data_IF_998501093387
#
_entry.id   IF_998501093387
#
_cell.length_a   1.000
_cell.length_b   1.000
_cell.length_c   1.000
_cell.angle_alpha   90.00
_cell.angle_beta   90.00
_cell.angle_gamma   90.00
#
_symmetry.space_group_name_H-M   'P 1'
#
loop_
_entity.id
_entity.type
_entity.pdbx_description
1 polymer ?
#
# COMPACT_ATOMS: atom_id res chain seq x y z
N UNK A 1 -14.78 7.42 -9.52
CA UNK A 1 -15.40 9.05 -9.39
C UNK A 1 -16.74 8.94 -8.82
N UNK A 2 -17.36 10.18 -8.49
CA UNK A 2 -17.96 10.48 -7.46
C UNK A 2 -19.08 9.19 -7.27
N UNK A 3 -19.66 8.89 -7.88
CA UNK A 3 -20.77 7.65 -8.17
C UNK A 3 -20.33 6.53 -7.19
N UNK A 4 -19.30 5.42 -7.46
CA UNK A 4 -18.76 4.74 -6.70
C UNK A 4 -17.97 5.24 -5.84
N UNK A 5 -17.12 6.61 -5.38
CA UNK A 5 -16.59 6.40 -4.10
C UNK A 5 -17.37 6.80 -3.01
N UNK A 6 -18.58 7.69 -3.71
CA UNK A 6 -19.59 7.74 -2.33
C UNK A 6 -20.35 6.29 -2.19
N UNK A 7 -20.63 5.99 -3.22
CA UNK A 7 -20.91 4.13 -2.90
C UNK A 7 -20.30 3.53 -2.20
N UNK A 8 -19.01 3.42 -1.96
CA UNK A 8 -17.91 2.56 -1.45
C UNK A 8 -17.57 3.23 0.31
N UNK A 9 -17.67 4.81 0.02
CA UNK A 9 -17.51 5.33 1.40
C UNK A 9 -18.87 5.72 2.19
N UNK A 10 -19.28 7.31 1.53
CA UNK A 10 -20.57 8.01 1.78
C UNK A 10 -20.66 9.09 0.72
N UNK A 11 -22.09 8.95 0.77
CA UNK A 11 -22.83 10.11 -0.17
C UNK A 11 -21.96 11.85 0.09
N UNK A 12 -21.81 12.54 -0.53
CA UNK A 12 -20.91 13.78 -0.83
C UNK A 12 -19.57 13.89 0.01
N UNK A 13 -18.86 12.70 -0.05
CA UNK A 13 -17.89 12.73 0.34
C UNK A 13 -16.71 12.80 -0.90
N UNK A 14 -17.06 12.42 -1.85
CA UNK A 14 -16.07 12.71 -3.29
C UNK A 14 -16.11 14.10 -2.86
N UNK A 15 -17.23 14.42 -3.16
CA UNK A 15 -17.26 16.24 -3.15
C UNK A 15 -16.54 17.22 -2.37
N UNK A 16 -16.59 16.54 -1.15
CA UNK A 16 -15.38 17.57 0.27
C UNK A 16 -14.21 17.36 -0.25
N UNK A 17 -13.79 16.05 -0.95
CA UNK A 17 -12.49 15.67 -0.93
C UNK A 17 -11.93 16.45 -2.30
N UNK A 18 -12.76 16.45 -2.87
CA UNK A 18 -12.41 17.71 -4.37
C UNK A 18 -12.49 18.41 -3.95
N UNK A 19 -13.14 19.39 -3.40
CA UNK A 19 -12.88 20.59 -2.91
C UNK A 19 -11.74 20.91 -1.68
N UNK A 20 -11.31 19.91 -0.85
CA UNK A 20 -10.26 20.19 0.08
C UNK A 20 -8.84 19.99 -0.77
N UNK A 21 -9.10 19.45 -1.75
CA UNK A 21 -7.72 19.46 -2.63
C UNK A 21 -7.41 20.93 -3.80
N UNK A 22 -8.51 21.03 -3.80
CA UNK A 22 -8.61 22.42 -4.36
C UNK A 22 -8.39 23.93 -3.67
N UNK A 23 -8.99 23.86 -1.78
CA UNK A 23 -8.09 24.84 -1.52
C UNK A 23 -6.84 24.70 -1.04
N UNK A 24 -6.09 23.23 -1.07
CA UNK A 24 -4.80 22.88 -0.63
C UNK A 24 -3.87 23.62 -1.79
N UNK A 25 -4.29 23.17 -2.90
CA UNK A 25 -3.85 24.15 -4.05
C UNK A 25 -3.66 25.15 -4.37
N UNK A 26 -4.75 26.00 -3.83
CA UNK A 26 -5.13 27.42 -3.97
C UNK A 26 -3.90 27.67 -2.48
N UNK A 27 -3.38 27.54 -1.32
CA UNK A 27 -2.52 27.37 -0.75
C UNK A 27 -0.72 27.21 -0.94
N UNK A 28 -0.99 26.56 -2.18
CA UNK A 28 0.03 26.17 -2.43
C UNK A 28 0.60 24.86 -1.70
N UNK A 29 -0.14 24.22 -0.86
CA UNK A 29 0.13 22.45 -0.66
C UNK A 29 0.53 21.74 -1.27
N UNK A 30 1.41 20.79 -0.92
CA UNK A 30 2.00 19.96 -1.84
C UNK A 30 0.68 18.62 -1.64
N UNK A 31 0.07 18.14 -2.07
CA UNK A 31 -0.90 17.22 -2.31
C UNK A 31 -0.43 15.68 -2.69
N UNK A 32 -0.84 14.39 -2.22
CA UNK A 32 -1.19 13.20 -2.47
C UNK A 32 -1.87 13.01 -2.48
N UNK A 33 -2.61 11.67 -3.28
CA UNK A 33 -3.77 11.14 -3.43
C UNK A 33 -3.35 9.35 -3.33
N UNK A 34 -4.47 8.85 -2.75
CA UNK A 34 -4.31 7.56 -2.25
C UNK A 34 -5.48 6.93 -2.60
N UNK A 35 -5.62 5.84 -3.58
CA UNK A 35 -6.92 5.23 -4.10
C UNK A 35 -6.44 3.74 -3.83
N UNK A 36 -7.60 3.33 -2.86
CA UNK A 36 -7.46 1.71 -2.78
C UNK A 36 -8.39 1.21 -3.59
N UNK A 37 -7.62 -0.01 -4.74
CA UNK A 37 -8.04 -0.01 -5.93
C UNK A 37 -9.37 -1.13 -5.60
N UNK A 38 -10.36 -1.26 -6.04
CA UNK A 38 -11.01 -2.53 -6.17
C UNK A 38 -12.26 -2.76 -7.15
N UNK A 39 -12.56 -3.95 -7.31
CA UNK A 39 -13.59 -4.56 -8.21
C UNK A 39 -14.38 -3.04 -9.36
N UNK A 40 -14.91 -2.50 -8.18
CA UNK A 40 -15.81 -1.17 -8.22
C UNK A 40 -15.34 -0.02 -9.10
N UNK A 41 -14.06 0.33 -8.59
CA UNK A 41 -12.94 1.55 -9.34
C UNK A 41 -12.16 1.08 -10.51
N UNK A 42 -11.46 0.03 -10.45
CA UNK A 42 -10.09 -0.38 -11.44
C UNK A 42 -10.73 0.31 -12.84
N UNK A 43 -11.76 0.05 -13.04
CA UNK A 43 -12.03 0.84 -14.55
C UNK A 43 -12.17 2.29 -14.71
N UNK A 44 -11.65 2.96 -13.58
CA UNK A 44 -12.07 4.54 -13.73
C UNK A 44 -10.40 5.21 -13.51
N UNK A 45 -9.43 4.30 -13.42
CA UNK A 45 -8.32 4.72 -13.32
C UNK A 45 -8.01 5.65 -14.39
N UNK A 46 -8.15 6.38 -15.56
CA UNK A 46 -7.90 6.41 -16.59
C UNK A 46 -8.88 8.10 -16.57
N UNK A 47 -10.04 8.14 -16.19
CA UNK A 47 -10.92 9.77 -15.67
C UNK A 47 -9.95 10.10 -14.53
N UNK A 48 -9.97 8.79 -13.13
CA UNK A 48 -9.60 9.68 -12.11
C UNK A 48 -7.98 10.32 -12.50
N UNK A 49 -7.12 9.59 -13.33
CA UNK A 49 -6.30 10.11 -13.61
C UNK A 49 -6.25 11.69 -13.97
N UNK A 50 -6.98 11.74 -15.18
CA UNK A 50 -7.32 13.16 -15.59
C UNK A 50 -7.71 14.15 -14.75
N UNK A 51 -8.57 13.34 -13.76
CA UNK A 51 -9.26 14.17 -12.63
C UNK A 51 -7.99 14.92 -11.82
N UNK A 52 -7.48 13.97 -11.71
CA UNK A 52 -6.04 14.69 -10.09
C UNK A 52 -5.01 15.61 -10.79
N UNK A 53 -4.58 15.04 -12.35
CA UNK A 53 -3.87 15.73 -12.97
C UNK A 53 -4.36 17.19 -13.01
N UNK A 54 -5.34 17.33 -13.73
CA UNK A 54 -6.58 18.83 -13.63
C UNK A 54 -6.66 19.68 -12.40
N UNK A 55 -6.72 18.83 -11.28
CA UNK A 55 -7.22 19.49 -10.32
C UNK A 55 -5.02 19.75 -9.16
N UNK A 56 -4.00 19.89 -10.24
CA UNK A 56 -2.92 20.00 -10.15
C UNK A 56 -2.33 19.13 -8.52
N UNK A 57 -2.80 17.81 -8.55
CA UNK A 57 -2.13 16.95 -7.53
C UNK A 57 -0.80 16.61 -7.89
N UNK A 58 0.40 16.39 -6.74
CA UNK A 58 1.67 16.38 -7.20
C UNK A 58 1.56 14.53 -7.38
N UNK A 59 1.10 13.77 -6.45
CA UNK A 59 1.45 12.44 -6.64
C UNK A 59 -0.04 11.74 -6.27
N UNK A 60 0.32 10.51 -6.94
CA UNK A 60 -0.99 9.47 -7.09
C UNK A 60 -0.72 8.43 -6.72
N UNK A 61 -1.14 7.79 -5.55
CA UNK A 61 -0.44 6.48 -4.90
C UNK A 61 -1.65 5.33 -4.97
N UNK A 62 -1.50 4.38 -6.24
CA UNK A 62 -2.16 3.34 -6.16
C UNK A 62 -2.04 2.27 -4.70
N UNK A 63 -2.79 1.96 -4.34
CA UNK A 63 -2.44 0.68 -3.86
C UNK A 63 -4.11 -0.35 -3.57
N UNK A 64 -4.09 -1.60 -3.60
CA UNK A 64 -4.76 -2.96 -3.89
C UNK A 64 -6.03 -2.71 -2.31
N UNK A 65 -7.25 -2.85 -2.56
CA UNK A 65 -8.13 -3.75 -1.36
C UNK A 65 -7.74 -4.55 -1.34
N UNK A 66 -7.00 -4.48 0.38
CA UNK A 66 -7.30 -5.76 0.63
C UNK A 66 -8.23 -6.42 1.58
N UNK A 67 -8.50 -8.26 1.92
CA UNK A 67 -9.59 -8.46 2.88
C UNK A 67 -9.82 -7.97 4.29
N UNK A 68 -9.97 -6.54 4.55
CA UNK A 68 -9.37 -6.29 5.74
C UNK A 68 -10.83 -5.26 6.29
N UNK A 69 -11.06 -5.11 7.65
CA UNK A 69 -11.99 -4.52 8.21
C UNK A 69 -13.39 -4.64 7.33
N UNK A 70 -13.51 -3.32 6.97
CA UNK A 70 -15.30 -3.55 6.48
C UNK A 70 -15.01 -4.18 4.84
N UNK A 71 -13.96 -4.36 4.74
CA UNK A 71 -14.01 -4.85 3.19
C UNK A 71 -13.97 -6.39 3.21
N UNK A 72 -13.31 -6.99 4.08
CA UNK A 72 -13.71 -8.36 4.26
C UNK A 72 -14.59 -8.70 4.15
N UNK A 73 -16.17 -8.10 4.43
CA UNK A 73 -17.21 -8.27 4.33
C UNK A 73 -17.77 -8.36 2.65
N UNK A 74 -16.93 -8.22 2.02
CA UNK A 74 -17.08 -7.68 0.38
C UNK A 74 -16.21 -8.48 -0.47
N UNK A 75 -16.20 -9.39 -0.26
CA UNK A 75 -14.95 -10.75 -1.35
C UNK A 75 -15.38 -9.97 -2.57
N UNK A 76 -16.31 -9.93 -3.14
CA UNK A 76 -16.61 -9.84 -4.54
C UNK A 76 -16.02 -8.39 -5.18
N UNK A 77 -15.84 -7.31 -4.17
CA UNK A 77 -15.24 -6.52 -4.55
C UNK A 77 -13.41 -6.30 -4.64
N UNK A 78 -13.35 -7.84 -4.10
CA UNK A 78 -11.81 -7.86 -4.23
C UNK A 78 -11.01 -8.14 -5.76
N UNK A 79 -10.15 -7.24 -6.23
CA UNK A 79 -9.54 -7.36 -7.62
C UNK A 79 -8.97 -8.99 -7.89
N UNK A 80 -8.84 -9.85 -8.87
CA UNK A 80 -8.22 -11.05 -8.94
C UNK A 80 -6.37 -10.25 -9.33
N UNK A 81 -5.49 -11.87 -9.42
CA UNK A 81 -4.70 -11.55 -9.56
C UNK A 81 -3.72 -10.90 -11.01
N UNK A 82 -4.67 -11.55 -12.12
CA UNK A 82 -4.30 -10.73 -13.01
C UNK A 82 -4.91 -9.15 -13.20
N UNK A 83 -5.14 -8.35 -12.51
CA UNK A 83 -6.06 -7.02 -12.71
C UNK A 83 -4.67 -6.39 -12.12
N UNK A 84 -3.89 -6.73 -11.34
CA UNK A 84 -2.89 -6.20 -10.62
C UNK A 84 -1.75 -5.87 -11.68
N UNK A 85 -1.29 -6.86 -12.80
CA UNK A 85 -0.87 -6.57 -14.30
C UNK A 85 -1.47 -4.98 -15.07
N UNK A 86 -3.01 -5.07 -15.30
CA UNK A 86 -3.40 -3.79 -15.54
C UNK A 86 -3.00 -2.74 -14.97
N UNK A 87 -2.97 -3.00 -13.36
CA UNK A 87 -2.97 -1.68 -12.70
C UNK A 87 -1.34 -1.26 -12.95
N UNK A 88 -0.07 -1.97 -13.22
CA UNK A 88 0.91 -2.01 -13.03
C UNK A 88 1.04 -0.91 -14.85
N UNK A 89 0.46 -2.21 -15.55
CA UNK A 89 0.65 -1.41 -16.91
C UNK A 89 0.13 0.05 -17.15
N UNK A 90 -0.80 0.50 -16.42
CA UNK A 90 -1.21 1.60 -16.25
C UNK A 90 -0.20 2.48 -15.97
N UNK A 91 -0.12 2.32 -14.32
CA UNK A 91 0.86 3.21 -14.08
C UNK A 91 2.45 3.15 -15.01
N UNK A 92 2.86 2.44 -15.02
CA UNK A 92 3.77 2.33 -16.49
C UNK A 92 3.95 3.02 -17.34
N UNK A 93 2.87 3.08 -18.40
CA UNK A 93 2.39 4.47 -19.37
C UNK A 93 2.11 5.54 -18.97
N UNK A 94 2.14 5.63 -18.04
CA UNK A 94 2.04 7.40 -17.09
C UNK A 94 3.45 8.12 -16.89
N UNK A 95 4.17 7.01 -16.72
CA UNK A 95 5.69 7.39 -16.44
C UNK A 95 5.91 9.25 -16.98
N UNK A 96 6.57 9.66 -16.67
CA UNK A 96 6.78 11.32 -17.46
C UNK A 96 5.66 12.12 -17.53
N UNK A 97 4.39 11.62 -17.16
CA UNK A 97 3.32 12.55 -17.30
C UNK A 97 3.36 13.64 -16.23
N UNK A 98 2.13 14.46 -16.03
CA UNK A 98 2.27 15.57 -14.74
C UNK A 98 1.56 15.22 -13.82
N UNK A 99 0.81 13.95 -13.44
CA UNK A 99 1.05 13.28 -12.23
C UNK A 99 1.64 12.38 -12.06
N UNK A 100 2.78 12.16 -11.34
CA UNK A 100 3.62 11.07 -10.23
C UNK A 100 2.80 10.22 -9.79
N UNK A 101 2.89 8.78 -10.16
CA UNK A 101 2.14 7.59 -9.90
C UNK A 101 3.27 6.89 -9.30
N UNK A 102 2.39 6.93 -7.62
CA UNK A 102 3.22 5.53 -6.89
C UNK A 102 2.85 4.46 -6.95
N UNK A 103 3.53 3.11 -7.01
CA UNK A 103 2.64 1.49 -7.00
C UNK A 103 3.30 1.62 -4.99
N UNK A 104 2.33 1.34 -4.64
CA UNK A 104 2.23 1.20 -2.89
C UNK A 104 2.82 -0.85 -3.25
N UNK A 105 3.74 -0.86 -1.70
CA UNK A 105 4.04 -1.94 -1.22
C UNK A 105 3.04 -3.01 -1.42
N UNK A 106 1.91 -3.21 -1.35
CA UNK A 106 0.87 -4.26 -1.29
C UNK A 106 0.40 -4.45 -2.83
N UNK A 107 0.69 -3.56 -3.97
CA UNK A 107 0.51 -4.04 -5.56
C UNK A 107 1.20 -4.97 -5.74
N UNK A 108 2.53 -5.79 -4.92
CA UNK A 108 3.02 -6.90 -4.52
C UNK A 108 3.66 -7.39 -5.29
N UNK A 109 3.82 -7.43 -6.94
CA UNK A 109 4.19 -7.76 -7.94
C UNK A 109 5.65 -7.45 -8.39
N UNK A 110 6.65 -8.26 -8.10
CA UNK A 110 8.38 -7.39 -8.48
C UNK A 110 8.14 -7.80 -10.05
N UNK A 111 8.38 -6.34 -10.87
CA UNK A 111 8.18 -7.16 -12.40
C UNK A 111 9.24 -5.71 -13.00
N UNK A 112 9.56 -5.94 -13.94
CA UNK A 112 10.53 -4.83 -15.00
C UNK A 112 10.07 -3.31 -14.85
N UNK A 113 8.74 -3.66 -15.15
CA UNK A 113 7.60 -2.09 -15.05
C UNK A 113 7.20 -1.84 -13.62
N UNK A 114 7.21 -2.70 -12.65
CA UNK A 114 7.13 -2.09 -11.62
C UNK A 114 8.27 -1.21 -11.02
N UNK A 115 9.22 -1.49 -10.98
CA UNK A 115 10.88 -1.35 -11.34
C UNK A 115 11.01 0.59 -11.57
N UNK A 116 10.55 0.47 -12.82
CA UNK A 116 10.56 1.64 -13.26
C UNK A 116 9.70 2.19 -12.99
N UNK A 117 8.22 2.18 -12.31
CA UNK A 117 7.49 3.41 -11.74
C UNK A 117 8.28 3.64 -10.79
N UNK A 118 8.91 2.88 -9.83
CA UNK A 118 9.12 2.75 -8.42
C UNK A 118 10.44 3.59 -8.59
N UNK A 119 11.30 3.99 -9.82
CA UNK A 119 12.98 4.43 -9.79
C UNK A 119 12.17 5.88 -10.43
N UNK A 120 11.05 6.14 -11.47
CA UNK A 120 10.66 7.71 -11.42
C UNK A 120 10.35 8.23 -10.37
N UNK A 121 9.56 7.86 -8.99
CA UNK A 121 9.65 7.94 -8.10
C UNK A 121 10.51 8.22 -7.07
N UNK A 122 11.18 7.46 -6.78
CA UNK A 122 12.15 6.98 -5.96
C UNK A 122 14.01 7.43 -6.01
N UNK A 123 14.42 7.80 -7.70
CA UNK A 123 15.74 7.79 -8.35
C UNK A 123 16.14 6.53 -8.56
N UNK A 124 16.95 6.27 -9.68
CA UNK A 124 17.80 5.52 -10.17
C UNK A 124 18.40 4.29 -9.47
N UNK A 125 18.28 4.38 -8.11
CA UNK A 125 18.68 3.48 -7.07
C UNK A 125 18.06 2.93 -6.13
N UNK A 126 16.97 2.81 -6.43
CA UNK A 126 16.03 2.19 -5.68
C UNK A 126 15.77 0.69 -6.08
N UNK A 127 15.58 -0.23 -4.45
CA UNK A 127 15.52 -1.20 -5.37
C UNK A 127 14.61 -1.71 -3.62
N UNK A 128 13.56 -2.82 -3.77
CA UNK A 128 12.59 -3.76 -3.21
C UNK A 128 13.43 -4.44 -2.55
N UNK A 129 13.91 -4.29 -0.85
CA UNK A 129 14.44 -5.23 0.17
C UNK A 129 13.80 -6.10 0.86
N UNK A 130 12.34 -6.41 0.83
CA UNK A 130 11.56 -6.85 1.89
C UNK A 130 10.63 -5.97 2.35
N UNK A 131 9.62 -6.44 2.88
CA UNK A 131 9.06 -5.16 3.98
C UNK A 131 9.36 -5.15 5.20
N UNK A 132 9.47 -3.62 5.21
CA UNK A 132 10.35 -2.53 6.65
C UNK A 132 9.82 -2.84 7.80
N UNK A 133 8.85 -3.72 7.78
CA UNK A 133 7.56 -3.60 9.25
C UNK A 133 8.19 -4.16 10.41
N UNK A 134 8.64 -3.86 11.32
CA UNK A 134 9.63 -4.34 12.54
C UNK A 134 11.13 -3.98 12.08
N UNK A 135 11.80 -3.97 11.17
CA UNK A 135 12.73 -3.73 10.02
C UNK A 135 13.64 -2.29 10.46
N UNK A 136 12.23 -1.64 9.78
CA UNK A 136 12.81 -0.13 9.85
C UNK A 136 11.84 0.66 10.14
N UNK A 137 10.42 0.00 10.36
CA UNK A 137 9.60 1.15 10.53
C UNK A 137 8.88 -0.11 11.44
N UNK A 138 8.16 1.15 13.03
CA UNK A 138 7.06 0.26 13.88
C UNK A 138 5.73 1.93 13.53
N UNK A 139 4.74 0.73 14.42
CA UNK A 139 3.65 1.44 14.58
C UNK A 139 2.95 1.62 15.73
N UNK A 140 2.86 2.89 16.37
CA UNK A 140 2.50 3.23 17.80
C UNK A 140 0.93 3.31 17.69
N UNK A 141 0.04 2.32 18.42
CA UNK A 141 -1.14 2.28 18.34
C UNK A 141 -1.64 3.37 19.61
N UNK A 142 -3.10 3.85 19.35
CA UNK A 142 -3.11 4.90 20.38
C UNK A 142 -4.06 4.37 21.58
N UNK A 143 -3.62 3.35 22.34
CA UNK A 143 -3.88 2.50 23.54
C UNK A 143 -2.05 2.23 24.12
N UNK A 144 -1.32 2.87 22.91
CA UNK A 144 -0.02 2.53 23.27
C UNK A 144 0.60 1.24 23.15
N UNK A 145 0.05 0.03 22.12
CA UNK A 145 0.66 -0.82 21.74
C UNK A 145 1.77 -0.68 20.54
N UNK A 146 2.36 -1.19 20.36
CA UNK A 146 3.75 -0.99 19.40
C UNK A 146 3.44 -2.47 18.89
N UNK A 147 3.67 -1.74 17.30
CA UNK A 147 3.27 -3.34 15.91
C UNK A 147 4.46 -3.24 14.89
N UNK A 148 4.73 -4.00 14.28
CA UNK A 148 5.39 -3.94 13.40
C UNK A 148 5.09 -2.97 12.24
N UNK A 149 3.45 -3.31 11.92
CA UNK A 149 2.56 -2.50 11.04
C UNK A 149 1.57 -1.78 11.38
N UNK A 150 0.80 -1.26 11.03
CA UNK A 150 -0.46 -0.40 11.97
C UNK A 150 -1.81 -0.90 10.61
N UNK A 151 -0.93 -1.88 9.40
CA UNK A 151 -2.09 -2.26 8.98
C UNK A 151 -3.02 -3.27 9.34
N UNK A 152 -1.55 -4.50 10.26
CA UNK A 152 -2.11 -5.23 10.67
C UNK A 152 -2.68 -5.44 11.61
N UNK A 153 -3.58 -5.90 12.02
CA UNK A 153 -4.45 -5.29 13.65
C UNK A 153 -4.65 -6.89 14.32
N UNK A 154 -3.42 -7.94 14.56
CA UNK A 154 -3.62 -8.85 14.72
C UNK A 154 -2.77 -9.11 16.71
N UNK A 155 -4.04 -8.93 17.45
CA UNK A 155 -3.11 -8.60 19.10
C UNK A 155 -2.13 -9.47 19.19
N UNK A 156 -2.03 -10.60 18.86
CA UNK A 156 -0.71 -12.26 18.60
C UNK A 156 0.74 -11.30 18.43
N UNK A 157 0.36 -10.11 17.66
CA UNK A 157 1.58 -9.63 17.14
C UNK A 157 2.03 -8.35 17.35
N UNK A 158 1.12 -7.77 18.80
CA UNK A 158 1.71 -6.77 19.38
C UNK A 158 3.03 -7.04 20.12
N UNK A 159 3.84 -6.15 20.06
CA UNK A 159 5.61 -6.45 20.73
C UNK A 159 6.07 -6.09 21.97
N UNK A 160 4.57 -5.03 22.55
CA UNK A 160 4.51 -4.61 23.77
C UNK A 160 3.75 -3.75 23.99
N UNK A 161 3.69 -2.87 24.91
CA UNK A 161 3.45 -1.26 24.99
C UNK A 161 4.20 -0.02 25.50
N UNK A 162 4.29 0.72 25.17
CA UNK A 162 5.41 2.06 25.57
C UNK A 162 4.64 2.30 27.04
N UNK A 163 3.70 2.11 27.64
CA UNK A 163 3.21 2.60 28.91
C UNK A 163 3.39 1.48 29.91
N UNK A 164 4.45 0.35 29.78
CA UNK A 164 4.89 -0.62 30.41
C UNK A 164 6.49 -1.18 30.27
N UNK A 165 6.85 -0.62 28.79
CA UNK A 165 8.51 -0.43 28.79
C UNK A 165 8.53 0.47 27.81
N UNK A 166 10.17 0.64 28.08
CA UNK A 166 10.39 1.72 26.33
C UNK A 166 10.58 0.95 25.12
N UNK A 167 10.43 1.88 24.34
CA UNK A 167 10.55 1.70 23.02
C UNK A 167 11.82 1.22 22.52
N UNK A 168 12.36 1.31 22.98
CA UNK A 168 14.17 0.89 22.98
C UNK A 168 14.29 -0.71 23.51
N UNK A 169 13.62 -0.76 24.34
CA UNK A 169 13.67 -2.36 24.81
C UNK A 169 12.80 -3.50 24.01
N UNK A 170 11.51 -2.52 24.07
CA UNK A 170 10.93 -3.27 22.71
C UNK A 170 11.49 -3.64 21.47
N UNK A 171 11.80 -2.78 21.00
CA UNK A 171 12.43 -2.49 19.03
C UNK A 171 13.87 -4.06 19.55
N UNK A 172 14.53 -3.48 20.77
CA UNK A 172 15.90 -4.44 20.62
C UNK A 172 15.59 -6.14 21.14
N UNK A 173 14.57 -6.49 21.94
CA UNK A 173 13.72 -7.58 22.32
C UNK A 173 14.21 -8.40 21.08
N UNK A 174 14.76 -9.73 21.12
CA UNK A 174 15.13 -10.82 19.80
C UNK A 174 13.71 -11.52 19.20
N UNK A 175 12.48 -11.18 20.50
CA UNK A 175 11.01 -11.82 20.39
C UNK A 175 10.84 -10.64 19.58
N UNK A 176 10.78 -9.51 19.40
CA UNK A 176 10.00 -8.05 18.58
C UNK A 176 10.03 -8.86 16.87
N UNK A 177 8.73 -8.96 16.53
CA UNK A 177 8.92 -8.17 15.30
C UNK A 177 9.63 -9.79 14.48
N UNK A 178 9.47 -10.85 15.43
CA UNK A 178 10.56 -12.19 14.48
C UNK A 178 9.74 -12.63 13.59
N UNK A 179 8.67 -12.58 12.72
CA UNK A 179 7.30 -12.72 12.15
C UNK A 179 7.93 -12.24 10.68
N UNK A 180 8.69 -11.21 11.00
CA UNK A 180 9.02 -10.35 9.77
C UNK A 180 10.65 -10.20 9.77
N UNK A 181 10.97 -10.05 10.78
CA UNK A 181 12.70 -10.06 11.08
C UNK A 181 13.05 -11.25 10.66
N UNK A 182 12.65 -11.97 10.57
CA UNK A 182 13.60 -13.43 10.89
C UNK A 182 12.45 -14.20 9.24
N UNK A 183 11.64 -13.35 8.55
CA UNK A 183 11.31 -13.87 7.15
C UNK A 183 12.02 -14.00 6.27
N UNK A 184 12.49 -14.80 5.44
CA UNK A 184 13.74 -15.23 4.28
C UNK A 184 12.87 -15.55 2.73
N UNK A 185 13.81 -15.97 2.07
CA UNK A 185 12.92 -16.83 0.44
C UNK A 185 12.49 -18.00 1.06
N UNK A 186 12.91 -18.68 2.11
CA UNK A 186 13.09 -20.19 2.52
C UNK A 186 11.36 -20.62 2.82
N UNK A 187 10.81 -19.48 3.50
CA UNK A 187 9.36 -19.75 3.79
C UNK A 187 8.31 -19.24 2.92
N UNK A 188 8.38 -18.74 1.62
CA UNK A 188 7.68 -18.55 0.31
C UNK A 188 7.41 -20.14 0.05
N UNK A 189 5.72 -20.16 -0.09
CA UNK A 189 5.11 -21.15 -0.88
C UNK A 189 4.86 -21.11 -2.15
N UNK A 190 4.34 -21.79 -3.14
CA UNK A 190 3.65 -21.88 -4.15
C UNK A 190 4.10 -21.55 -5.20
N UNK A 191 3.75 -20.11 -5.99
CA UNK A 191 4.50 -19.67 -7.06
C UNK A 191 5.87 -18.94 -6.46
N UNK A 192 5.53 -18.24 -5.62
CA UNK A 192 6.43 -17.61 -4.75
C UNK A 192 7.67 -18.50 -4.80
N UNK A 193 7.71 -19.56 -4.15
CA UNK A 193 8.78 -20.25 -4.19
C UNK A 193 9.79 -20.84 -5.26
N UNK A 194 9.40 -20.74 -6.37
CA UNK A 194 9.71 -20.91 -7.67
C UNK A 194 9.85 -19.78 -8.41
N UNK A 195 9.52 -18.43 -8.23
CA UNK A 195 9.79 -16.88 -8.89
C UNK A 195 11.29 -16.46 -8.95
N UNK A 196 11.78 -15.94 -10.29
CA UNK A 196 12.75 -15.61 -10.50
C UNK A 196 13.00 -14.38 -9.45
N UNK A 197 12.33 -14.10 -9.03
CA UNK A 197 12.32 -12.73 -8.03
C UNK A 197 12.41 -13.13 -6.97
N UNK A 198 11.62 -14.28 -6.68
CA UNK A 198 12.12 -14.91 -4.97
C UNK A 198 12.67 -14.30 -4.10
N UNK A 199 14.01 -13.77 -4.12
CA UNK A 199 15.07 -13.28 -3.16
C UNK A 199 15.06 -12.10 -3.34
N UNK A 200 14.59 -11.48 -4.11
CA UNK A 200 13.96 -9.62 -3.77
C UNK A 200 12.78 -9.45 -3.91
N UNK A 201 11.52 -9.93 -4.32
CA UNK A 201 10.32 -9.52 -3.89
C UNK A 201 10.08 -10.09 -2.37
N UNK A 202 10.32 -11.20 -2.17
CA UNK A 202 10.06 -11.86 -1.04
C UNK A 202 8.57 -12.11 -0.35
N UNK A 203 8.01 -12.06 -1.69
CA UNK A 203 6.42 -12.37 -0.72
C UNK A 203 5.76 -10.87 -0.95
N UNK A 204 6.70 -9.61 -1.27
CA UNK A 204 5.56 -8.34 -1.69
C UNK A 204 5.67 -7.73 0.04
N UNK A 205 4.60 -6.79 -0.21
CA UNK A 205 4.29 -6.97 1.63
C UNK A 205 4.02 -8.08 2.46
N UNK A 206 4.30 -7.47 3.63
CA UNK A 206 3.67 -8.67 4.92
C UNK A 206 2.72 -8.40 5.18
N UNK A 207 1.90 -7.56 4.98
CA UNK A 207 0.40 -6.99 5.52
C UNK A 207 -0.13 -8.11 3.75
N UNK A 208 -0.50 -7.75 2.76
CA UNK A 208 -1.07 -8.93 1.95
C UNK A 208 -1.06 -10.06 1.77
N UNK A 209 -0.13 -10.34 2.50
CA UNK A 209 0.47 -11.90 2.71
C UNK A 209 -0.02 -12.23 4.27
N UNK A 210 -0.41 -11.97 5.01
CA UNK A 210 -0.95 -11.87 6.36
C UNK A 210 -2.37 -12.19 5.84
N UNK A 211 -3.13 -10.87 4.86
CA UNK A 211 -4.47 -11.23 4.66
C UNK A 211 -5.01 -11.97 3.80
N UNK A 212 -4.47 -12.27 2.95
CA UNK A 212 -4.59 -13.13 1.79
C UNK A 212 -4.68 -14.94 2.30
N UNK A 213 -3.24 -14.75 2.75
CA UNK A 213 -3.24 -16.43 2.94
C UNK A 213 -3.08 -16.65 4.49
N UNK A 214 -3.13 -16.26 5.48
CA UNK A 214 -3.13 -16.47 6.74
C UNK A 214 -1.84 -16.44 7.74
#
# INVERSE_FOLDING_TARGET
LEKTHDFIRRSGSFNKSIKALKELRKNNISTSVITSINKENICELEELYQLLSDLGVNSWQLQIALPMGNFAKRPEWLIEPQDILSIIDFAYNKIGGKLLIVLADCIGYYSNKDIKVNENFLNDNWSWTGCGAGKHVIGILHNGDIVACTSIRDKTLVAGNIREKSLKSIWESPDSFKWNRNFDSSKLKGFCRECRYTERCLGGCSNSRYCING
#
